data_IF_677059806938
#
_entry.id   IF_677059806938
#
_cell.length_a   1.000
_cell.length_b   1.000
_cell.length_c   1.000
_cell.angle_alpha   90.00
_cell.angle_beta   90.00
_cell.angle_gamma   90.00
#
_symmetry.space_group_name_H-M   'P 1'
#
loop_
_entity.id
_entity.type
_entity.pdbx_description
1 polymer ?
#
# COMPACT_ATOMS: atom_id res chain seq x y z
N UNK A 1 -4.18 -7.84 41.17
CA UNK A 1 -3.41 -6.57 40.40
C UNK A 1 -2.68 -7.43 39.47
N UNK A 2 -1.72 -8.51 39.53
CA UNK A 2 -1.07 -9.38 38.47
C UNK A 2 -1.75 -10.09 37.72
N UNK A 3 -2.82 -10.06 37.72
CA UNK A 3 -4.07 -11.08 36.47
C UNK A 3 -4.24 -9.85 35.72
N UNK A 4 -4.52 -8.55 36.27
CA UNK A 4 -4.89 -8.05 35.64
C UNK A 4 -4.04 -7.23 34.36
N UNK A 5 -2.61 -7.33 34.20
CA UNK A 5 -1.39 -7.23 33.95
C UNK A 5 -1.09 -8.23 32.79
N UNK A 6 -1.43 -9.48 32.88
CA UNK A 6 -1.27 -10.65 32.51
C UNK A 6 -2.02 -10.75 31.00
N UNK A 7 -3.58 -10.36 31.37
CA UNK A 7 -4.35 -9.82 30.52
C UNK A 7 -4.25 -9.08 29.57
N UNK A 8 -3.96 -8.00 30.29
CA UNK A 8 -3.13 -6.58 29.04
C UNK A 8 -2.56 -6.95 28.33
N UNK A 9 -1.21 -7.33 28.38
CA UNK A 9 -0.08 -7.87 27.54
C UNK A 9 -0.86 -8.97 26.25
N UNK A 10 -1.93 -9.97 26.74
CA UNK A 10 -1.91 -10.86 25.85
C UNK A 10 -3.10 -10.15 24.84
N UNK A 11 -3.71 -9.06 25.19
CA UNK A 11 -4.63 -8.10 24.43
C UNK A 11 -3.75 -7.25 23.27
N UNK A 12 -2.81 -6.74 23.80
CA UNK A 12 -1.46 -6.16 22.96
C UNK A 12 -1.39 -7.17 21.75
N UNK A 13 -0.57 -8.17 22.14
CA UNK A 13 -0.09 -9.38 21.62
C UNK A 13 -0.82 -10.34 20.35
N UNK A 14 -2.38 -10.67 20.50
CA UNK A 14 -3.03 -10.58 19.60
C UNK A 14 -3.55 -9.19 18.81
N UNK A 15 -3.56 -8.07 18.90
CA UNK A 15 -3.46 -6.61 17.90
C UNK A 15 -2.57 -6.74 17.17
N UNK A 16 -1.22 -7.55 17.02
CA UNK A 16 0.26 -7.46 16.19
C UNK A 16 -0.01 -8.52 15.04
N UNK A 17 -1.16 -9.38 15.69
CA UNK A 17 -0.67 -10.57 14.54
C UNK A 17 -1.67 -10.06 13.60
N UNK A 18 -2.73 -9.22 14.06
CA UNK A 18 -3.85 -9.25 13.02
C UNK A 18 -3.47 -8.49 11.84
N UNK A 19 -2.30 -7.69 12.12
CA UNK A 19 -1.47 -6.31 10.42
C UNK A 19 -0.70 -7.58 9.13
N UNK A 20 -1.11 -8.70 9.43
CA UNK A 20 -0.47 -9.87 8.20
C UNK A 20 -1.59 -9.43 6.85
N UNK A 21 -2.73 -9.32 7.03
CA UNK A 21 -3.80 -8.95 6.33
C UNK A 21 -3.01 -8.18 4.96
N UNK A 22 -2.89 -8.69 3.67
CA UNK A 22 -3.16 -8.04 2.51
C UNK A 22 -3.80 -6.91 1.85
N UNK A 23 -3.27 -5.75 2.17
CA UNK A 23 -3.81 -4.42 2.12
C UNK A 23 -5.02 -4.95 0.60
N UNK A 24 -6.15 -4.01 1.15
CA UNK A 24 -6.85 -4.11 -0.16
C UNK A 24 -6.98 -3.20 -0.91
N UNK A 25 -7.04 -2.84 -2.36
CA UNK A 25 -7.04 -1.57 -3.17
C UNK A 25 -7.51 -0.28 -2.74
N UNK A 26 -8.60 0.12 -1.34
CA UNK A 26 -9.01 0.95 -1.14
C UNK A 26 -8.46 1.38 -0.43
N UNK A 27 -7.83 0.45 0.40
CA UNK A 27 -6.26 0.98 1.84
C UNK A 27 -5.28 1.18 1.22
N UNK A 28 -5.00 1.31 0.24
CA UNK A 28 -4.03 1.50 -0.96
C UNK A 28 -3.99 3.19 -1.37
N UNK A 29 -5.30 3.45 -1.80
CA UNK A 29 -5.86 4.49 -2.24
C UNK A 29 -6.03 5.41 -1.13
N UNK A 30 -6.64 5.25 0.08
CA UNK A 30 -6.17 5.92 1.35
C UNK A 30 -4.75 6.25 1.47
N UNK A 31 -3.59 5.17 1.51
CA UNK A 31 -2.85 5.11 2.47
C UNK A 31 -1.77 6.25 1.13
N UNK A 32 -2.14 6.51 0.19
CA UNK A 32 -1.58 7.48 -0.58
C UNK A 32 -2.12 8.45 -1.54
N UNK A 33 -3.48 8.88 -0.78
CA UNK A 33 -4.63 9.43 -0.98
C UNK A 33 -4.09 11.16 -0.75
N UNK A 34 -2.94 11.52 0.10
CA UNK A 34 -2.45 12.93 0.53
C UNK A 34 -1.04 12.73 -0.15
N UNK A 35 -0.95 11.83 -1.23
CA UNK A 35 0.73 12.20 -2.26
C UNK A 35 0.33 13.58 -3.27
N UNK A 36 1.09 14.63 -3.50
CA UNK A 36 0.77 15.02 -4.79
C UNK A 36 1.05 14.09 -6.23
N UNK A 37 0.33 14.77 -7.34
CA UNK A 37 0.83 14.09 -8.83
C UNK A 37 2.17 14.01 -8.93
N UNK A 38 3.23 14.50 -8.83
CA UNK A 38 4.27 14.12 -8.76
C UNK A 38 5.21 13.28 -7.75
N UNK A 39 4.17 12.99 -6.52
CA UNK A 39 4.39 12.10 -5.74
C UNK A 39 4.06 10.67 -5.85
N UNK A 40 2.88 10.93 -6.94
CA UNK A 40 2.14 9.60 -7.07
C UNK A 40 3.02 9.28 -8.31
N UNK A 41 3.33 9.89 -9.33
CA UNK A 41 4.55 9.65 -10.48
C UNK A 41 5.66 9.18 -10.00
N UNK A 42 6.85 9.91 -9.44
CA UNK A 42 7.97 9.18 -9.04
C UNK A 42 7.83 7.53 -7.99
N UNK A 43 6.31 7.45 -7.26
CA UNK A 43 5.85 6.00 -7.28
C UNK A 43 5.63 5.59 -8.12
N UNK A 44 4.38 5.59 -9.09
CA UNK A 44 4.77 4.47 -10.17
C UNK A 44 5.89 4.38 -11.35
N UNK A 45 6.57 5.66 -11.53
CA UNK A 45 8.13 5.12 -11.86
C UNK A 45 8.99 3.95 -11.31
N UNK A 46 9.13 4.00 -10.06
CA UNK A 46 9.85 3.12 -8.88
C UNK A 46 9.19 2.33 -8.90
N UNK A 47 7.96 2.09 -8.62
CA UNK A 47 7.17 0.94 -9.06
C UNK A 47 7.62 0.08 -10.61
N UNK A 48 7.44 0.61 -11.47
CA UNK A 48 7.80 0.23 -12.59
C UNK A 48 9.36 -0.13 -12.73
N UNK A 49 9.92 0.52 -12.46
CA UNK A 49 11.47 -0.02 -12.12
C UNK A 49 12.19 -0.98 -11.48
N UNK A 50 10.95 -1.00 -10.15
CA UNK A 50 11.36 -2.14 -9.40
C UNK A 50 10.46 -3.47 -9.87
N UNK A 51 9.51 -3.71 -10.35
CA UNK A 51 8.14 -4.38 -10.66
C UNK A 51 8.57 -5.92 -11.03
N UNK A 52 9.84 -6.01 -11.82
CA UNK A 52 10.19 -6.83 -12.35
C UNK A 52 10.86 -7.78 -11.76
N UNK A 53 11.58 -6.96 -11.13
CA UNK A 53 12.59 -8.20 -10.01
C UNK A 53 12.16 -8.49 -8.58
N UNK A 54 11.04 -7.44 -8.30
CA UNK A 54 10.06 -7.61 -6.99
C UNK A 54 9.30 -8.99 -7.72
N UNK A 55 8.84 -8.77 -8.36
CA UNK A 55 8.05 -9.90 -9.23
C UNK A 55 8.76 -11.14 -9.54
N UNK A 56 9.46 -11.42 -9.70
CA UNK A 56 10.69 -12.43 -10.06
C UNK A 56 10.76 -12.98 -8.44
N UNK A 57 11.12 -12.55 -7.90
CA UNK A 57 11.43 -13.12 -6.23
C UNK A 57 10.12 -13.11 -5.39
N UNK A 58 8.98 -12.88 -5.98
CA UNK A 58 8.09 -12.56 -4.98
C UNK A 58 7.30 -13.87 -5.36
N UNK A 59 6.58 -13.94 -3.98
CA UNK A 59 5.57 -15.55 -3.55
C UNK A 59 3.73 -14.98 -4.43
N UNK A 60 2.98 -16.09 -4.89
CA UNK A 60 1.66 -15.58 -5.52
C UNK A 60 1.40 -14.32 -4.47
N UNK A 61 0.79 -14.81 -3.19
CA UNK A 61 0.27 -13.46 -2.64
C UNK A 61 1.10 -12.24 -2.43
N UNK A 62 2.18 -12.10 -2.85
CA UNK A 62 3.23 -11.00 -2.59
C UNK A 62 2.65 -10.52 -4.14
N UNK A 63 2.71 -11.42 -5.30
CA UNK A 63 2.55 -10.75 -6.81
C UNK A 63 1.31 -10.32 -6.48
N UNK A 64 0.12 -10.76 -5.98
CA UNK A 64 -1.17 -10.11 -5.74
C UNK A 64 -1.40 -8.93 -5.25
N UNK A 65 -0.26 -8.48 -3.81
CA UNK A 65 -0.37 -7.25 -2.91
C UNK A 65 0.22 -6.63 -4.07
N UNK A 66 1.07 -6.77 -4.87
CA UNK A 66 1.94 -5.54 -5.57
C UNK A 66 0.97 -5.23 -6.91
N UNK A 67 0.56 -6.53 -7.31
CA UNK A 67 -0.95 -5.76 -8.37
C UNK A 67 -1.96 -5.13 -7.61
N UNK A 68 -2.43 -4.71 -6.71
CA UNK A 68 -2.76 -4.05 -6.18
C UNK A 68 -2.81 -2.99 -6.09
N UNK A 69 -1.51 -2.45 -5.25
CA UNK A 69 -0.84 -1.25 -5.29
C UNK A 69 -0.50 -0.79 -6.49
N UNK A 70 -0.33 -1.09 -6.95
CA UNK A 70 0.05 -0.27 -8.52
C UNK A 70 -1.07 -0.21 -8.90
N UNK A 71 -2.47 -0.81 -9.14
CA UNK A 71 -3.33 -0.74 -9.42
C UNK A 71 -4.14 0.29 -8.71
N UNK A 72 -3.61 0.98 -7.36
CA UNK A 72 -4.37 2.07 -6.79
C UNK A 72 -3.38 3.08 -6.83
N UNK A 73 -2.53 2.87 -6.83
CA UNK A 73 -1.59 3.99 -7.30
C UNK A 73 -1.80 4.65 -8.91
N UNK A 74 -2.51 3.47 -10.00
CA UNK A 74 -2.56 4.19 -11.45
C UNK A 74 -4.00 4.60 -11.26
N UNK A 75 -4.92 4.14 -10.43
CA UNK A 75 -5.95 4.67 -10.12
C UNK A 75 -6.26 6.08 -9.54
N UNK A 76 -5.70 5.96 -8.85
CA UNK A 76 -5.31 7.68 -7.99
C UNK A 76 -4.88 8.73 -8.88
N UNK A 77 -3.67 8.17 -9.79
CA UNK A 77 -3.23 8.96 -10.52
C UNK A 77 -4.07 9.62 -11.60
N UNK A 78 -5.06 8.45 -12.11
CA UNK A 78 -6.04 9.19 -12.97
C UNK A 78 -6.88 9.93 -12.63
N UNK A 79 -7.73 9.62 -11.11
CA UNK A 79 -9.00 10.00 -10.24
C UNK A 79 -8.20 11.49 -10.54
N UNK A 80 -6.92 11.98 -9.93
CA UNK A 80 -6.39 12.83 -9.54
C UNK A 80 -6.28 14.16 -10.89
N UNK A 81 -6.73 13.65 -11.81
CA UNK A 81 -6.20 14.18 -13.69
C UNK A 81 -4.58 14.79 -13.65
N UNK A 82 -3.99 13.82 -13.07
CA UNK A 82 -2.75 13.92 -13.14
C UNK A 82 -1.73 14.05 -14.69
N UNK A 83 -2.28 13.29 -15.19
CA UNK A 83 -2.08 13.64 -16.84
C UNK A 83 -2.38 14.66 -17.43
N UNK A 84 -3.09 15.65 -16.88
CA UNK A 84 -3.31 16.75 -17.33
C UNK A 84 -2.02 17.74 -16.90
N UNK A 85 -1.33 18.32 -17.41
CA UNK A 85 -0.87 19.15 -17.20
C UNK A 85 -1.85 19.94 -18.22
N UNK A 86 -2.01 21.47 -17.45
CA UNK A 86 -2.56 22.24 -17.92
C UNK A 86 -1.12 23.05 -18.93
N UNK A 87 -1.18 23.27 -19.95
CA UNK A 87 0.03 24.05 -20.88
C UNK A 87 -0.26 25.30 -20.23
N UNK A 88 0.92 25.68 -19.12
CA UNK A 88 0.82 27.52 -19.00
C UNK A 88 1.02 28.04 -20.01
#
# INVERSE_FOLDING_TARGET
MMISIRLLVIFLFTGFHASSSALSIEQYKNQYALLPCTGLEARIISFDKTISMRLSNASKKERSKLKREYKALNTLYKQKNCHKKTPR
#
